data_IF_957960946578
#
_entry.id   IF_957960946578
#
_cell.length_a   1.000
_cell.length_b   1.000
_cell.length_c   1.000
_cell.angle_alpha   90.00
_cell.angle_beta   90.00
_cell.angle_gamma   90.00
#
_symmetry.space_group_name_H-M   'P 1'
#
loop_
_entity.id
_entity.type
_entity.pdbx_description
1 polymer ?
#
# COMPACT_ATOMS: atom_id res chain seq x y z
N UNK A 1 28.63 22.98 29.05
CA UNK A 1 27.57 21.54 28.56
C UNK A 1 27.25 21.72 26.84
N UNK A 2 28.46 20.87 26.23
CA UNK A 2 28.48 20.98 24.86
C UNK A 2 27.07 21.10 24.56
N UNK A 3 26.92 21.75 23.19
CA UNK A 3 25.87 21.78 22.65
C UNK A 3 26.06 20.89 21.27
N UNK A 4 24.88 20.21 20.76
CA UNK A 4 24.84 19.29 19.62
C UNK A 4 23.19 18.80 19.64
N UNK A 5 22.42 20.08 18.70
CA UNK A 5 21.35 19.71 17.93
C UNK A 5 21.42 18.00 17.40
N UNK A 6 20.41 17.19 17.84
CA UNK A 6 19.99 16.17 17.31
C UNK A 6 18.78 16.51 16.71
N UNK A 7 18.63 17.01 15.41
CA UNK A 7 17.50 17.30 14.46
C UNK A 7 17.17 16.09 14.05
N UNK A 8 16.54 15.50 14.13
CA UNK A 8 15.41 14.08 13.46
C UNK A 8 14.22 14.90 12.81
N UNK A 9 15.43 14.93 11.58
CA UNK A 9 14.31 15.59 10.12
C UNK A 9 13.34 14.44 9.84
N UNK A 10 12.07 14.26 10.33
CA UNK A 10 11.05 13.61 9.67
C UNK A 10 11.20 14.19 8.37
N UNK A 11 11.55 13.72 7.23
CA UNK A 11 11.65 13.75 6.21
C UNK A 11 10.04 13.05 5.36
N UNK A 12 8.69 13.67 5.67
CA UNK A 12 7.78 13.09 5.35
C UNK A 12 8.04 13.77 3.63
N UNK A 13 8.54 13.01 2.87
CA UNK A 13 8.36 13.25 1.33
C UNK A 13 7.35 13.01 0.76
N UNK A 14 6.24 13.55 0.41
CA UNK A 14 5.16 13.36 -0.47
C UNK A 14 5.91 13.33 -1.67
N UNK A 15 5.93 12.13 -2.15
CA UNK A 15 6.02 11.43 -2.85
C UNK A 15 4.55 11.59 -4.05
N UNK A 16 4.72 13.00 -4.52
CA UNK A 16 3.31 12.98 -5.21
C UNK A 16 3.59 11.89 -6.71
N UNK A 17 3.00 10.36 -7.04
CA UNK A 17 3.32 9.50 -7.70
C UNK A 17 2.47 9.94 -8.88
N UNK A 18 2.78 9.93 -9.71
CA UNK A 18 1.62 10.41 -11.16
C UNK A 18 0.67 9.22 -10.52
N UNK A 19 -0.14 9.13 -9.89
CA UNK A 19 -1.50 8.57 -9.94
C UNK A 19 -2.22 8.38 -11.45
N UNK A 20 -2.52 6.85 -11.72
CA UNK A 20 -3.55 6.83 -12.69
C UNK A 20 -4.82 7.40 -12.72
N UNK A 21 -5.51 8.18 -13.49
CA UNK A 21 -7.32 8.07 -12.81
C UNK A 21 -7.55 7.39 -12.44
N UNK A 22 -7.43 6.36 -12.38
CA UNK A 22 -8.21 4.92 -11.59
C UNK A 22 -7.46 4.53 -10.77
N UNK A 23 -6.51 4.62 -9.85
CA UNK A 23 -5.75 4.14 -9.20
C UNK A 23 -6.19 5.27 -7.80
N UNK A 24 -5.97 4.10 -6.54
CA UNK A 24 -6.17 5.00 -5.09
C UNK A 24 -4.87 5.40 -4.83
N UNK A 25 -4.52 6.13 -3.75
CA UNK A 25 -3.07 6.49 -3.09
C UNK A 25 -3.16 4.76 -2.86
N UNK A 26 -1.90 4.06 -2.32
CA UNK A 26 -1.58 2.92 -1.71
C UNK A 26 -2.10 2.64 -0.38
N UNK A 27 -2.15 1.63 -0.28
CA UNK A 27 -3.00 0.99 0.56
C UNK A 27 -2.44 0.05 1.12
N UNK A 28 -2.05 0.26 2.80
CA UNK A 28 -1.02 -0.92 3.88
C UNK A 28 -2.24 -1.84 4.31
N UNK A 29 -2.21 -3.11 4.10
CA UNK A 29 -2.99 -4.52 4.64
C UNK A 29 -1.63 -4.84 5.22
N UNK A 30 -2.42 -5.13 6.77
CA UNK A 30 -1.92 -5.65 7.76
C UNK A 30 -2.32 -7.19 7.98
N UNK A 31 -1.20 -8.09 7.65
CA UNK A 31 -1.32 -9.39 7.35
C UNK A 31 0.05 -10.16 9.02
N UNK A 32 -0.44 -11.43 9.07
CA UNK A 32 0.44 -12.21 10.04
C UNK A 32 1.55 -11.98 9.71
N UNK A 33 2.05 -12.70 8.52
CA UNK A 33 2.92 -12.08 7.79
C UNK A 33 4.34 -11.36 7.72
N UNK A 34 3.65 -9.95 8.00
CA UNK A 34 3.98 -8.82 7.53
C UNK A 34 2.51 -7.72 6.65
N UNK A 35 3.57 -6.75 6.41
CA UNK A 35 2.41 -5.39 5.98
C UNK A 35 2.36 -6.45 4.16
N UNK A 36 1.96 -5.92 4.00
CA UNK A 36 1.18 -6.34 2.09
C UNK A 36 0.81 -4.82 1.91
N UNK A 37 1.54 -4.12 0.70
CA UNK A 37 1.41 -2.47 0.56
C UNK A 37 0.57 -2.81 -0.79
N UNK A 38 -0.43 -2.53 -0.98
CA UNK A 38 -1.87 -2.70 -2.33
C UNK A 38 -1.58 -1.15 -3.17
N UNK A 39 -1.58 -1.52 -4.62
CA UNK A 39 -2.02 -0.46 -5.12
C UNK A 39 -3.55 -0.83 -5.68
N UNK A 40 -4.79 -0.26 -5.41
CA UNK A 40 -5.83 -0.72 -5.56
C UNK A 40 -6.44 0.33 -7.10
N UNK A 41 -7.63 0.22 -7.63
CA UNK A 41 -7.60 0.44 -9.15
C UNK A 41 -9.40 0.76 -8.33
N UNK A 42 -10.40 1.21 -9.58
CA UNK A 42 -11.52 1.72 -9.29
C UNK A 42 -12.32 0.20 -8.89
N UNK A 43 -13.49 0.58 -8.22
CA UNK A 43 -14.59 -0.38 -7.87
C UNK A 43 -14.77 -1.33 -8.86
N UNK A 44 -14.22 -1.40 -10.30
CA UNK A 44 -14.68 -1.58 -11.45
C UNK A 44 -14.14 -2.47 -11.79
N UNK A 45 -12.67 -2.21 -11.20
CA UNK A 45 -11.05 -2.88 -12.00
C UNK A 45 -10.22 -3.31 -10.87
N UNK A 46 -11.32 -4.25 -9.91
CA UNK A 46 -10.56 -4.87 -8.85
C UNK A 46 -9.85 -6.04 -9.31
N UNK A 47 -9.99 -6.41 -10.24
CA UNK A 47 -8.96 -7.52 -11.09
C UNK A 47 -7.36 -7.01 -11.45
N UNK A 48 -7.62 -5.67 -11.45
CA UNK A 48 -6.04 -5.47 -11.53
C UNK A 48 -5.49 -4.81 -10.44
N UNK A 49 -6.03 -5.19 -8.81
CA UNK A 49 -5.47 -4.55 -7.88
C UNK A 49 -4.32 -5.58 -7.43
N UNK A 50 -3.01 -5.01 -7.36
CA UNK A 50 -1.56 -5.74 -7.26
C UNK A 50 -1.01 -4.99 -6.20
N UNK A 51 0.22 -5.59 -5.55
CA UNK A 51 0.74 -5.55 -4.40
C UNK A 51 2.07 -4.42 -5.13
N UNK A 52 2.40 -3.36 -4.67
CA UNK A 52 3.61 -2.62 -5.00
C UNK A 52 4.61 -3.26 -4.00
N UNK A 53 4.43 -3.79 -2.51
CA UNK A 53 5.58 -4.46 -2.06
C UNK A 53 4.29 -5.26 -1.02
N UNK A 54 5.22 -6.76 -0.47
CA UNK A 54 5.36 -7.59 0.14
C UNK A 54 5.94 -8.28 1.19
N UNK A 55 5.74 -8.92 2.56
CA UNK A 55 7.39 -9.62 2.86
C UNK A 55 7.19 -11.14 2.19
N UNK A 56 8.63 -11.29 2.30
CA UNK A 56 9.21 -12.40 1.42
C UNK A 56 8.75 -13.60 1.87
N UNK A 57 7.88 -13.36 3.03
CA UNK A 57 7.45 -15.13 3.75
C UNK A 57 6.24 -15.26 2.48
N UNK A 58 5.86 -14.52 2.00
CA UNK A 58 4.42 -14.77 1.10
C UNK A 58 5.24 -14.57 -0.15
N UNK A 59 4.30 -15.45 -1.02
CA UNK A 59 4.21 -15.45 -2.54
C UNK A 59 3.48 -14.39 -3.40
N UNK A 60 4.42 -13.52 -4.86
CA UNK A 60 3.73 -13.00 -5.37
C UNK A 60 2.08 -13.19 -5.19
N UNK A 61 1.41 -14.30 -5.92
CA UNK A 61 -0.03 -14.96 -5.65
C UNK A 61 -0.63 -14.50 -4.45
N UNK A 62 -0.37 -14.42 -3.87
CA UNK A 62 -0.99 -14.29 -2.27
C UNK A 62 -1.13 -13.05 -2.14
N UNK A 63 -0.15 -12.49 -1.98
CA UNK A 63 -0.03 -10.81 -2.34
C UNK A 63 -1.22 -10.15 -3.44
N UNK A 64 -1.19 -10.96 -3.89
CA UNK A 64 -2.22 -10.60 -5.33
C UNK A 64 -3.13 -10.83 -4.66
N UNK A 65 -3.85 -11.90 -3.89
CA UNK A 65 -5.66 -12.28 -3.34
C UNK A 65 -5.92 -11.26 -2.32
N UNK A 66 -4.45 -10.54 -1.64
CA UNK A 66 -4.80 -9.90 -0.49
C UNK A 66 -5.25 -8.79 -1.13
N UNK A 67 -4.26 -7.90 -2.34
CA UNK A 67 -4.96 -6.66 -2.69
C UNK A 67 -6.22 -6.80 -3.26
N UNK A 68 -6.67 -7.73 -3.92
CA UNK A 68 -7.59 -8.41 -4.61
C UNK A 68 -9.12 -8.21 -3.26
N UNK A 69 -8.78 -8.92 -2.13
CA UNK A 69 -9.95 -9.03 -1.20
C UNK A 69 -9.75 -7.37 -0.71
N UNK A 70 -9.12 -6.63 -0.29
CA UNK A 70 -9.05 -5.29 -0.41
C UNK A 70 -9.87 -4.50 -0.85
N UNK A 71 -9.65 -4.68 -2.20
CA UNK A 71 -10.47 -3.88 -3.31
C UNK A 71 -12.11 -4.58 -3.11
N UNK A 72 -11.89 -5.31 -3.27
CA UNK A 72 -13.58 -6.00 -2.90
C UNK A 72 -14.29 -5.45 -1.86
N UNK A 73 -13.28 -5.95 -0.41
CA UNK A 73 -13.89 -4.93 0.75
C UNK A 73 -14.38 -3.49 0.52
N UNK A 74 -13.95 -3.17 0.08
CA UNK A 74 -13.77 -1.57 -0.09
C UNK A 74 -14.74 -1.17 -1.29
N UNK A 75 -14.97 -1.92 -2.22
CA UNK A 75 -16.54 -2.02 -3.14
C UNK A 75 -17.91 -2.36 -2.21
N UNK A 76 -17.42 -3.37 -1.04
CA UNK A 76 -18.81 -4.07 -0.86
C UNK A 76 -18.85 -2.75 0.72
N UNK A 77 -18.29 -1.97 1.12
CA UNK A 77 -18.62 -0.75 1.92
C UNK A 77 -18.95 0.42 1.20
N UNK A 78 -19.09 0.53 0.21
CA UNK A 78 -19.07 2.07 -1.02
C UNK A 78 -20.40 2.53 -1.06
#
# INVERSE_FOLDING_TARGET
MSYKFALLAVAVGSLTACSQQYETPPVEVATPDGPVTCQLYSPDLVMWDKPLSYPEALDEAEAVSICRQEGLRRKSGA
#
